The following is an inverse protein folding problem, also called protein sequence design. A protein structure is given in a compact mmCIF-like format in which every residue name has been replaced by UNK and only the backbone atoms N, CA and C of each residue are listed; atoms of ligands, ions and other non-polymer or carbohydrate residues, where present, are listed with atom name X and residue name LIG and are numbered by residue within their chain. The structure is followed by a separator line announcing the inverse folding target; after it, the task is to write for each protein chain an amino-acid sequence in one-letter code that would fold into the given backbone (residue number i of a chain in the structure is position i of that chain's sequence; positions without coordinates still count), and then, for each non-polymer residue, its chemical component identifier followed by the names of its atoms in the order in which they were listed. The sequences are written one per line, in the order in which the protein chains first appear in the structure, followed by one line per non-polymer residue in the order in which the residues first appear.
data_IF_447125356053
#
_entry.id   IF_447125356053
#
_cell.length_a   1.000
_cell.length_b   1.000
_cell.length_c   1.000
_cell.angle_alpha   90.00
_cell.angle_beta   90.00
_cell.angle_gamma   90.00
#
_symmetry.space_group_name_H-M   'P 1'
#
loop_
_entity.id
_entity.type
_entity.pdbx_description
1 polymer ?
#
# COMPACT_ATOMS: atom_id res chain seq x y z
N UNK A 1 6.87 -20.95 -15.85
CA UNK A 1 7.41 -19.52 -15.92
C UNK A 1 7.24 -19.41 -14.32
N UNK A 2 8.23 -18.47 -13.33
CA UNK A 2 7.45 -18.44 -11.90
C UNK A 2 7.61 -16.74 -11.85
N UNK A 3 6.73 -16.31 -10.43
CA UNK A 3 6.45 -15.18 -10.28
C UNK A 3 8.04 -14.73 -10.10
N UNK A 4 8.29 -12.95 -10.83
CA UNK A 4 9.74 -12.87 -10.28
C UNK A 4 9.34 -11.57 -10.56
N UNK A 5 10.63 -10.50 -10.38
CA UNK A 5 10.36 -8.89 -10.57
C UNK A 5 10.05 -8.62 -11.74
N UNK A 6 8.80 -7.29 -11.99
CA UNK A 6 8.79 -6.99 -13.58
C UNK A 6 7.72 -8.30 -14.38
N UNK A 7 7.43 -9.05 -14.06
CA UNK A 7 6.10 -9.76 -13.94
C UNK A 7 4.57 -8.72 -13.99
N UNK A 8 3.76 -9.24 -14.98
CA UNK A 8 2.93 -8.72 -14.12
C UNK A 8 1.84 -10.62 -14.38
N UNK A 9 1.17 -10.60 -12.94
CA UNK A 9 0.79 -11.62 -12.51
C UNK A 9 -0.45 -11.44 -12.08
N UNK A 10 -1.76 -12.29 -12.25
CA UNK A 10 -3.13 -12.31 -12.18
C UNK A 10 -3.26 -13.47 -11.10
N UNK A 11 -3.65 -13.01 -10.33
CA UNK A 11 -4.14 -14.20 -9.17
C UNK A 11 -6.16 -13.58 -8.68
N UNK A 12 -5.96 -15.21 -8.29
CA UNK A 12 -7.22 -14.66 -7.70
C UNK A 12 -6.98 -14.96 -5.88
N UNK A 13 -7.35 -13.60 -5.19
CA UNK A 13 -7.08 -13.44 -3.64
C UNK A 13 -7.95 -13.42 -2.96
N UNK A 14 -7.81 -13.97 -1.25
CA UNK A 14 -9.05 -14.01 -0.73
C UNK A 14 -8.34 -12.76 0.55
N UNK A 15 -8.46 -12.07 0.82
CA UNK A 15 -7.85 -11.22 2.33
C UNK A 15 -8.33 -10.97 3.32
N UNK A 16 -8.75 -11.10 4.53
CA UNK A 16 -9.11 -10.91 5.53
C UNK A 16 -8.69 -10.73 6.81
N UNK A 17 -9.35 -10.04 7.71
CA UNK A 17 -8.70 -10.00 9.60
C UNK A 17 -8.88 -11.67 10.05
N UNK A 18 -7.78 -12.15 10.47
CA UNK A 18 -7.85 -12.89 11.50
C UNK A 18 -8.94 -13.03 11.87
N UNK A 19 -9.55 -14.52 11.74
CA UNK A 19 -11.32 -14.11 13.09
C UNK A 19 -11.98 -13.39 12.87
N UNK A 20 -11.93 -12.93 11.63
CA UNK A 20 -12.77 -11.49 11.50
C UNK A 20 -13.35 -11.72 10.10
N UNK A 21 -13.52 -10.57 9.54
CA UNK A 21 -14.12 -9.81 8.41
C UNK A 21 -13.44 -9.96 6.71
N UNK A 22 -13.68 -10.55 5.50
CA UNK A 22 -12.90 -10.36 4.55
C UNK A 22 -13.10 -8.82 4.08
N UNK A 23 -11.77 -8.42 3.99
CA UNK A 23 -11.33 -7.37 3.69
C UNK A 23 -11.27 -6.87 1.84
N UNK A 24 -10.69 -7.89 1.71
CA UNK A 24 -10.69 -7.87 0.04
C UNK A 24 -11.20 -9.45 -0.59
N UNK A 25 -11.50 -9.74 -1.64
CA UNK A 25 -11.87 -10.84 -2.15
C UNK A 25 -12.16 -10.88 -3.68
N UNK A 26 -11.39 -11.69 -4.44
CA UNK A 26 -11.08 -11.14 -6.00
C UNK A 26 -12.96 -12.15 -6.36
N UNK A 27 -13.62 -13.14 -5.70
CA UNK A 27 -14.44 -13.55 -5.83
C UNK A 27 -16.02 -12.34 -5.96
N UNK A 28 -15.63 -11.26 -5.19
CA UNK A 28 -16.52 -10.53 -5.44
C UNK A 28 -15.81 -9.31 -6.45
N UNK A 29 -14.83 -8.93 -6.46
CA UNK A 29 -14.31 -8.20 -7.19
C UNK A 29 -13.57 -8.22 -8.73
N UNK A 30 -13.53 -9.85 -8.92
CA UNK A 30 -12.85 -10.67 -10.00
C UNK A 30 -11.09 -10.39 -9.32
N UNK A 31 -10.48 -11.42 -10.49
CA UNK A 31 -9.26 -11.76 -10.02
C UNK A 31 -8.12 -9.96 -10.03
N UNK A 32 -7.55 -10.04 -9.45
CA UNK A 32 -6.24 -8.64 -9.46
C UNK A 32 -4.86 -8.90 -10.29
N UNK A 33 -4.84 -8.16 -11.74
CA UNK A 33 -3.84 -8.16 -12.11
C UNK A 33 -2.74 -6.76 -11.50
N UNK A 34 -1.53 -7.26 -11.46
CA UNK A 34 -0.16 -6.35 -10.37
C UNK A 34 0.42 -6.43 -11.25
N UNK A 35 1.82 -5.65 -11.11
CA UNK A 35 2.97 -5.86 -12.05
C UNK A 35 3.90 -6.11 -10.63
N UNK A 36 4.55 -7.19 -10.56
CA UNK A 36 5.46 -7.47 -9.22
C UNK A 36 6.41 -6.81 -9.34
N UNK A 37 6.65 -6.35 -7.97
CA UNK A 37 7.75 -5.41 -7.53
C UNK A 37 7.31 -3.85 -8.00
N UNK A 38 6.14 -3.68 -8.14
CA UNK A 38 5.85 -1.92 -8.18
C UNK A 38 5.02 -1.77 -6.91
N UNK A 39 5.11 -2.39 -6.06
CA UNK A 39 4.05 -1.33 -4.67
C UNK A 39 2.41 -1.63 -4.86
N UNK A 40 2.48 -2.30 -5.92
CA UNK A 40 0.96 -2.46 -6.04
C UNK A 40 -0.32 -3.62 -4.77
N UNK A 41 0.34 -3.84 -4.46
CA UNK A 41 -0.08 -5.06 -3.39
C UNK A 41 0.48 -5.02 -2.55
N UNK A 42 0.00 -5.30 -1.12
CA UNK A 42 0.16 -5.11 0.06
C UNK A 42 2.07 -6.44 -0.04
N UNK A 43 3.12 -5.81 0.02
CA UNK A 43 4.63 -5.79 0.44
C UNK A 43 4.58 -7.51 0.79
N UNK A 44 4.23 -7.10 1.87
CA UNK A 44 4.30 -9.01 2.36
C UNK A 44 3.19 -9.83 1.71
N UNK A 45 2.25 -9.92 0.97
CA UNK A 45 1.57 -10.85 0.35
C UNK A 45 2.21 -10.57 -1.02
N UNK A 46 2.90 -9.56 -1.42
CA UNK A 46 4.12 -10.27 -2.77
C UNK A 46 4.84 -10.97 -2.92
N UNK A 47 6.01 -10.84 -1.62
CA UNK A 47 7.00 -11.54 -1.35
C UNK A 47 6.52 -12.88 -0.74
N UNK A 48 5.19 -13.12 -0.62
CA UNK A 48 4.96 -14.34 -0.54
C UNK A 48 4.35 -15.63 -1.57
N UNK A 49 4.62 -14.56 -2.51
CA UNK A 49 4.10 -15.04 -4.27
C UNK A 49 5.16 -15.29 -5.01
N UNK A 50 6.24 -14.83 -4.92
CA UNK A 50 8.07 -15.10 -5.32
C UNK A 50 8.04 -16.86 -5.35
N UNK A 51 8.39 -16.76 -7.17
CA UNK A 51 8.80 -17.98 -7.20
C UNK A 51 7.57 -18.92 -7.17
N UNK A 52 6.57 -18.75 -7.14
CA UNK A 52 4.95 -19.47 -7.77
C UNK A 52 4.65 -19.72 -8.85
N UNK A 53 4.41 -20.71 -9.53
CA UNK A 53 3.65 -20.76 -10.80
C UNK A 53 2.29 -20.80 -11.07
N UNK A 54 2.07 -20.52 -12.36
CA UNK A 54 0.21 -20.78 -12.34
C UNK A 54 -0.13 -21.79 -11.86
N UNK A 55 -1.15 -21.52 -11.47
CA UNK A 55 -2.00 -22.80 -10.87
C UNK A 55 -1.88 -23.21 -9.21
N UNK A 56 -0.71 -22.51 -8.80
CA UNK A 56 -0.05 -22.49 -7.25
C UNK A 56 -1.01 -21.70 -6.57
N UNK A 57 -1.50 -22.57 -5.29
CA UNK A 57 -1.89 -21.80 -4.32
C UNK A 57 -1.71 -21.96 -3.04
N UNK A 58 -1.29 -20.52 -2.49
CA UNK A 58 -0.75 -20.13 -1.01
C UNK A 58 -1.85 -19.73 0.11
N UNK A 59 -1.96 -20.26 1.64
CA UNK A 59 -2.32 -19.38 2.49
C UNK A 59 -1.64 -19.58 3.34
N UNK A 60 -2.04 -18.12 4.19
CA UNK A 60 -1.24 -18.11 5.63
C UNK A 60 -1.97 -17.05 6.55
N UNK A 61 -0.78 -16.70 6.87
CA UNK A 61 -1.16 -15.41 8.06
C UNK A 61 -0.12 -14.37 7.65
N UNK A 62 -0.07 -13.15 7.80
CA UNK A 62 0.55 -11.75 7.28
C UNK A 62 -0.18 -11.39 8.55
N UNK A 63 1.51 -11.02 9.85
CA UNK A 63 1.65 -10.85 10.98
C UNK A 63 1.03 -9.15 10.65
N UNK A 64 0.49 -8.44 12.01
CA UNK A 64 0.29 -6.91 11.40
C UNK A 64 1.68 -6.51 11.46
N UNK A 65 2.56 -6.53 11.87
CA UNK A 65 3.88 -5.67 11.45
C UNK A 65 4.18 -5.90 10.00
N UNK A 66 4.24 -6.87 9.46
CA UNK A 66 4.55 -6.89 7.78
C UNK A 66 3.12 -6.53 7.17
N UNK A 67 2.00 -6.27 7.57
CA UNK A 67 0.87 -5.90 6.73
C UNK A 67 0.69 -4.18 7.11
N UNK A 68 0.00 -3.83 8.17
CA UNK A 68 -0.01 -2.71 8.25
C UNK A 68 0.44 -1.77 9.53
N UNK A 69 1.29 -3.02 10.20
CA UNK A 69 2.45 -2.28 11.12
C UNK A 69 1.52 -1.98 12.71
N UNK A 70 2.23 -1.86 13.99
CA UNK A 70 1.62 -1.47 14.78
C UNK A 70 0.96 0.35 14.91
N UNK A 71 0.08 0.22 15.32
CA UNK A 71 -0.68 1.57 15.75
C UNK A 71 0.17 2.73 16.14
N UNK A 72 1.23 1.85 17.13
CA UNK A 72 2.33 2.94 17.97
C UNK A 72 3.30 2.90 17.30
N UNK A 73 3.64 2.26 16.00
CA UNK A 73 4.56 2.81 15.24
C UNK A 73 4.57 3.66 13.91
N UNK A 74 2.81 4.20 13.82
CA UNK A 74 2.73 5.08 12.94
C UNK A 74 3.45 6.57 13.24
N UNK A 75 3.89 7.32 11.95
CA UNK A 75 4.35 8.52 12.48
C UNK A 75 3.12 9.18 12.78
N UNK A 76 3.78 10.01 13.53
CA UNK A 76 3.12 11.22 14.05
C UNK A 76 3.09 12.65 13.18
N UNK A 77 2.29 13.74 12.50
CA UNK A 77 2.51 14.61 11.87
C UNK A 77 2.03 15.67 12.42
N UNK A 78 2.26 16.73 12.07
CA UNK A 78 1.69 18.27 12.80
C UNK A 78 0.48 18.65 12.02
N UNK A 79 -0.97 19.02 12.43
CA UNK A 79 -1.97 19.47 11.58
C UNK A 79 -2.19 20.64 12.15
N UNK A 80 -2.60 21.53 11.32
CA UNK A 80 -2.92 23.11 11.83
C UNK A 80 -3.99 22.88 12.43
N UNK A 81 -5.11 23.45 13.66
CA UNK A 81 -5.79 23.80 14.44
C UNK A 81 -6.88 23.94 12.94
N UNK A 82 -6.90 24.62 12.47
CA UNK A 82 -7.81 25.45 11.22
C UNK A 82 -7.96 24.67 10.85
N UNK A 83 -7.45 23.29 10.18
CA UNK A 83 -7.94 21.78 9.33
C UNK A 83 -9.38 21.17 9.94
N UNK A 84 -9.08 21.18 11.59
CA UNK A 84 -10.65 20.34 12.52
C UNK A 84 -11.19 21.71 12.30
N UNK A 85 -12.61 21.11 12.68
CA UNK A 85 -13.83 21.36 12.80
C UNK A 85 -13.30 22.26 13.92
N UNK A 86 -14.26 24.10 14.20
CA UNK A 86 -14.09 24.60 15.19
C UNK A 86 -14.81 24.22 16.19
N UNK A 87 -15.36 23.46 16.21
CA UNK A 87 -16.70 22.63 17.80
C UNK A 87 -15.68 21.55 17.72
N UNK A 88 -14.87 21.28 16.97
CA UNK A 88 -13.92 19.75 17.97
C UNK A 88 -13.54 20.21 18.74
N UNK A 89 -14.10 18.93 19.86
CA UNK A 89 -13.15 18.94 21.27
C UNK A 89 -11.98 17.95 20.60
N UNK A 90 -10.72 19.15 20.67
CA UNK A 90 -9.62 18.42 20.66
C UNK A 90 -8.72 18.19 21.84
N UNK A 91 -8.62 16.90 22.26
CA UNK A 91 -7.96 16.35 23.60
C UNK A 91 -7.29 15.33 23.39
N UNK A 92 -5.92 15.38 23.81
CA UNK A 92 -5.17 14.20 24.19
C UNK A 92 -5.91 12.43 24.19
N UNK A 93 -5.69 11.69 23.59
CA UNK A 93 -6.06 10.31 23.26
C UNK A 93 -7.39 10.67 22.41
N UNK A 94 -7.77 11.90 21.94
CA UNK A 94 -8.98 11.70 21.22
C UNK A 94 -8.78 11.20 20.05
N UNK A 95 -9.94 11.17 19.38
CA UNK A 95 -9.59 10.10 17.65
C UNK A 95 -10.60 10.60 17.11
N UNK A 96 -10.59 11.10 15.59
CA UNK A 96 -11.29 11.56 14.74
C UNK A 96 -10.76 10.83 13.43
N UNK A 97 -11.97 10.65 12.55
CA UNK A 97 -12.27 10.42 11.66
C UNK A 97 -11.57 11.12 10.12
N UNK A 98 -10.96 10.30 9.64
CA UNK A 98 -10.14 11.62 8.27
C UNK A 98 -9.89 10.85 7.03
N UNK A 99 -9.59 11.06 5.77
CA UNK A 99 -9.31 10.76 4.61
C UNK A 99 -8.09 11.13 4.25
N UNK A 100 -7.06 9.97 3.93
CA UNK A 100 -5.95 10.16 2.97
C UNK A 100 -5.96 10.80 1.96
N UNK A 101 -4.81 11.42 1.71
CA UNK A 101 -4.59 12.02 0.39
C UNK A 101 -5.22 11.18 -0.87
N UNK A 102 -4.92 9.91 -0.93
CA UNK A 102 -5.73 8.61 -1.54
C UNK A 102 -7.17 9.26 -1.53
N UNK A 103 -7.63 9.52 -0.61
CA UNK A 103 -9.16 9.32 -0.30
C UNK A 103 -9.56 8.02 0.66
N UNK A 104 -9.01 7.15 1.22
CA UNK A 104 -8.69 6.33 1.68
C UNK A 104 -8.98 6.59 3.53
N UNK A 105 -10.18 5.69 4.08
CA UNK A 105 -10.45 6.31 5.59
C UNK A 105 -8.82 5.92 6.34
N UNK A 106 -8.93 7.08 7.33
CA UNK A 106 -7.91 6.70 8.49
C UNK A 106 -8.30 7.20 10.19
N UNK A 107 -7.92 7.00 10.60
CA UNK A 107 -8.00 7.15 11.93
C UNK A 107 -7.00 8.34 12.78
N UNK A 108 -7.28 9.58 13.02
CA UNK A 108 -5.92 10.42 13.52
C UNK A 108 -6.35 10.09 15.14
N UNK A 109 -4.97 9.26 15.75
CA UNK A 109 -5.22 9.75 17.01
C UNK A 109 -4.22 10.87 17.99
N UNK A 110 -5.00 11.82 18.77
CA UNK A 110 -4.45 12.95 18.87
C UNK A 110 -3.31 12.84 20.11
N UNK A 111 -2.39 13.09 19.43
CA UNK A 111 -0.75 12.44 20.69
C UNK A 111 -0.50 14.25 21.26
N UNK A 112 -0.84 15.22 20.91
CA UNK A 112 -0.64 16.59 21.65
C UNK A 112 -1.47 17.89 20.75
N UNK A 113 -1.53 18.96 21.79
CA UNK A 113 -2.26 19.99 20.86
C UNK A 113 -1.63 21.11 21.97
N UNK A 114 -1.57 21.94 20.49
CA UNK A 114 -1.11 23.30 20.83
C UNK A 114 -2.06 24.57 20.57
N UNK A 115 -1.79 25.85 20.67
CA UNK A 115 -2.55 26.93 20.41
C UNK A 115 -2.81 26.64 18.77
N UNK A 116 -1.84 26.34 17.92
CA UNK A 116 -2.43 26.49 16.75
C UNK A 116 -1.98 25.01 15.83
N UNK A 117 -1.32 24.32 16.99
CA UNK A 117 -1.46 22.88 15.74
C UNK A 117 -1.74 21.98 16.72
N UNK A 118 -2.04 20.64 16.33
CA UNK A 118 -2.64 19.70 16.66
C UNK A 118 -1.62 18.26 16.20
N UNK A 119 -0.97 17.67 16.92
CA UNK A 119 -0.13 16.31 16.73
C UNK A 119 -0.72 15.30 16.80
N UNK A 120 -0.76 14.64 15.81
CA UNK A 120 -1.53 13.13 15.90
C UNK A 120 -1.29 11.93 14.79
N UNK A 121 -1.73 10.57 14.73
CA UNK A 121 -0.58 10.00 14.34
C UNK A 121 -1.80 9.59 13.44
N UNK A 122 -1.47 9.55 12.19
CA UNK A 122 -3.09 8.61 11.09
C UNK A 122 -2.80 7.22 11.36
N UNK A 123 -3.39 6.68 12.09
CA UNK A 123 -3.52 5.11 11.57
C UNK A 123 -4.31 4.67 10.94
N UNK A 124 -3.93 3.37 10.62
CA UNK A 124 -4.86 2.88 9.52
C UNK A 124 -5.63 1.92 10.28
N UNK A 125 -6.73 1.50 9.89
CA UNK A 125 -8.12 0.73 10.19
C UNK A 125 -7.56 -0.38 10.50
N UNK A 126 -6.52 -1.08 9.84
CA UNK A 126 -6.26 -2.21 9.89
C UNK A 126 -4.68 -2.30 10.72
N UNK A 127 -4.13 -1.41 11.33
CA UNK A 127 -3.30 -1.09 12.12
C UNK A 127 -3.89 -2.37 13.48
N UNK A 128 -2.11 -2.82 13.67
CA UNK A 128 -2.31 -3.94 14.70
C UNK A 128 -3.20 -5.17 14.61
N UNK A 129 -3.40 -5.26 13.24
CA UNK A 129 -4.44 -6.86 12.95
C UNK A 129 -3.70 -7.83 12.34
N UNK A 130 -3.35 -8.98 12.55
CA UNK A 130 -2.85 -9.57 11.53
C UNK A 130 -4.46 -10.27 10.48
N UNK A 131 -3.57 -10.70 9.68
CA UNK A 131 -4.33 -10.78 7.89
C UNK A 131 -4.28 -12.15 7.44
N UNK A 132 -5.20 -12.75 7.52
CA UNK A 132 -5.20 -14.25 6.67
C UNK A 132 -5.28 -13.68 5.24
N UNK A 133 -4.42 -14.69 4.69
CA UNK A 133 -4.77 -14.29 3.21
C UNK A 133 -4.86 -15.91 2.41
N UNK A 134 -5.57 -16.21 1.15
CA UNK A 134 -5.69 -17.31 0.49
C UNK A 134 -5.23 -16.61 -0.93
N UNK A 135 -4.52 -17.26 -1.66
CA UNK A 135 -3.60 -16.40 -2.97
C UNK A 135 -3.65 -17.86 -4.29
N UNK A 136 -4.21 -17.68 -5.40
CA UNK A 136 -4.00 -18.23 -6.46
C UNK A 136 -3.89 -17.89 -7.38
N UNK A 137 -2.26 -17.96 -8.45
CA UNK A 137 -1.60 -17.59 -9.18
C UNK A 137 -2.24 -17.98 -10.47
N UNK A 138 -2.84 -17.29 -11.24
CA UNK A 138 -4.10 -17.61 -12.41
C UNK A 138 -3.47 -17.36 -13.80
N UNK A 139 -2.57 -16.17 -13.91
CA UNK A 139 -1.29 -16.24 -15.16
C UNK A 139 -0.23 -15.65 -14.41
N UNK A 140 0.94 -15.63 -15.82
CA UNK A 140 2.13 -15.06 -15.36
C UNK A 140 2.48 -14.28 -16.88
N UNK A 141 2.71 -13.50 -16.78
CA UNK A 141 2.97 -12.49 -18.35
C UNK A 141 4.40 -11.60 -18.21
N UNK A 142 5.60 -11.73 -19.29
CA UNK A 142 6.61 -11.09 -18.60
C UNK A 142 6.19 -9.68 -18.81
N UNK A 143 7.40 -8.65 -18.85
CA UNK A 143 6.99 -7.07 -19.29
C UNK A 143 7.04 -7.03 -20.45
N UNK A 144 6.45 -6.25 -20.58
CA UNK A 144 6.52 -5.57 -22.34
C UNK A 144 7.96 -4.90 -22.37
N UNK A 145 8.81 -5.26 -23.90
CA UNK A 145 10.27 -5.11 -23.93
C UNK A 145 10.61 -3.42 -23.57
N UNK A 146 11.59 -3.15 -23.58
CA UNK A 146 11.58 -1.39 -23.01
C UNK A 146 11.17 -0.86 -24.40
N UNK A 147 10.15 0.31 -24.66
CA UNK A 147 10.34 1.22 -25.64
C UNK A 147 11.76 1.79 -25.80
N UNK A 148 11.77 1.49 -26.95
CA UNK A 148 13.57 2.19 -27.21
C UNK A 148 13.26 3.19 -27.37
N UNK A 149 13.79 4.17 -26.45
CA UNK A 149 14.30 5.16 -26.09
C UNK A 149 14.33 6.09 -27.96
N UNK A 150 13.57 7.35 -27.91
CA UNK A 150 13.62 7.92 -29.35
C UNK A 150 14.49 8.33 -29.66
N UNK A 151 14.95 8.26 -30.59
CA UNK A 151 16.78 9.00 -31.29
C UNK A 151 16.53 10.63 -30.49
N UNK A 152 15.03 11.29 -30.40
CA UNK A 152 15.75 12.51 -29.75
C UNK A 152 15.99 12.78 -28.28
N UNK A 153 16.22 12.37 -27.87
CA UNK A 153 16.76 12.12 -26.41
C UNK A 153 17.96 12.06 -26.47
N UNK A 154 19.07 11.14 -27.19
CA UNK A 154 20.26 11.06 -26.95
C UNK A 154 21.16 12.50 -27.93
N UNK A 155 20.25 13.14 -28.62
CA UNK A 155 21.18 14.67 -29.08
C UNK A 155 21.17 15.48 -28.11
N UNK A 156 20.10 15.62 -27.07
CA UNK A 156 20.31 16.68 -25.67
C UNK A 156 21.33 16.84 -24.84
N UNK A 157 21.79 15.25 -24.79
CA UNK A 157 23.05 14.95 -24.14
C UNK A 157 24.51 15.39 -24.39
N UNK A 158 24.30 15.77 -25.99
CA UNK A 158 26.04 15.75 -26.89
C UNK A 158 26.07 17.26 -27.45
N UNK A 159 24.83 18.41 -26.88
CA UNK A 159 25.06 19.94 -26.92
C UNK A 159 25.26 20.13 -25.35
N UNK A 160 25.59 20.14 -24.42
CA UNK A 160 26.47 20.46 -23.49
C UNK A 160 27.80 20.50 -22.88
N UNK A 161 28.43 20.06 -23.99
CA UNK A 161 29.96 19.95 -23.71
C UNK A 161 30.83 20.06 -24.61
N UNK A 162 30.27 21.26 -25.33
CA UNK A 162 31.20 21.98 -26.47
C UNK A 162 30.83 23.67 -26.18
N UNK A 163 30.37 24.46 -24.76
CA UNK A 163 30.97 25.39 -24.72
C UNK A 163 31.94 25.90 -23.92
N UNK A 164 33.14 25.87 -24.46
CA UNK A 164 34.25 26.73 -24.27
C UNK A 164 34.75 27.69 -24.16
#
# INVERSE_FOLDING_TARGET
MKVSAGHFVRIDCELRVSGGEIIESSSKTGPVEYKHGAGQILDALEARLVSMSVGDEKKGIIPAAEAFGAASAQPAMTIPRASFPSDAKLEVGGRFEAKSPQGAPLVLNVVSVDADTVTAKAVHPLADKDLEFRVKVLAIRPPPPPVPKSPTEELELTELTDAD
#
